data_IF_787635782891
#
_entry.id   IF_787635782891
#
_cell.length_a   1.000
_cell.length_b   1.000
_cell.length_c   1.000
_cell.angle_alpha   90.00
_cell.angle_beta   90.00
_cell.angle_gamma   90.00
#
_symmetry.space_group_name_H-M   'P 1'
#
loop_
_entity.id
_entity.type
_entity.pdbx_description
1 polymer ?
#
# COMPACT_ATOMS: atom_id res chain seq x y z
N UNK A 1 8.20 30.22 -1.69
CA UNK A 1 7.52 29.08 -3.03
C UNK A 1 6.29 28.25 -1.65
N UNK A 2 5.34 27.86 -1.63
CA UNK A 2 4.54 26.90 -0.67
C UNK A 2 4.70 25.87 -0.57
N UNK A 3 4.64 24.63 0.05
CA UNK A 3 4.30 23.38 -0.07
C UNK A 3 3.30 22.59 -0.17
N UNK A 4 2.26 23.18 -0.61
CA UNK A 4 0.86 22.99 -0.65
C UNK A 4 0.84 21.93 -1.96
N UNK A 5 1.54 21.82 -2.98
CA UNK A 5 1.62 20.84 -3.83
C UNK A 5 2.52 19.26 -3.86
N UNK A 6 3.58 19.76 -2.45
CA UNK A 6 4.54 19.06 -2.08
C UNK A 6 4.40 18.10 -0.99
N UNK A 7 3.28 18.36 -0.68
CA UNK A 7 2.69 17.63 1.05
C UNK A 7 1.98 16.68 1.02
N UNK A 8 2.17 15.94 1.88
CA UNK A 8 0.23 14.73 1.73
C UNK A 8 -0.31 14.76 3.10
N UNK A 9 0.42 15.93 3.94
CA UNK A 9 -0.21 16.90 4.48
C UNK A 9 -1.54 18.01 4.22
N UNK A 10 -1.52 18.26 3.04
CA UNK A 10 -1.76 19.38 2.46
C UNK A 10 -3.20 19.89 2.49
N UNK A 11 -4.02 18.77 2.21
CA UNK A 11 -5.48 18.36 1.92
C UNK A 11 -6.03 18.51 3.85
N UNK A 12 -4.94 18.38 4.72
CA UNK A 12 -5.91 18.49 6.64
C UNK A 12 -5.07 19.94 6.93
N UNK A 13 -4.28 19.73 6.26
CA UNK A 13 -3.11 21.03 7.12
C UNK A 13 -3.94 22.49 6.72
N UNK A 14 -4.19 23.07 8.14
CA UNK A 14 -4.53 24.70 8.27
C UNK A 14 -3.47 25.91 7.58
N UNK A 15 -2.25 25.14 7.47
CA UNK A 15 -0.75 26.13 7.30
C UNK A 15 -1.23 26.04 5.49
N UNK A 16 -1.64 24.94 5.15
CA UNK A 16 -1.39 24.84 3.24
C UNK A 16 -1.81 26.23 2.62
N UNK A 17 -0.82 26.52 1.95
CA UNK A 17 -0.98 27.57 1.14
C UNK A 17 -0.58 28.97 1.72
N UNK A 18 -0.03 28.82 2.96
CA UNK A 18 0.30 29.89 3.65
C UNK A 18 1.35 30.47 3.62
N UNK A 19 1.74 31.52 4.39
CA UNK A 19 3.35 32.32 4.77
C UNK A 19 4.23 31.06 5.44
N UNK A 20 3.40 29.92 6.12
CA UNK A 20 3.49 29.10 7.67
C UNK A 20 4.12 27.49 6.92
N UNK A 21 3.60 27.70 5.46
CA UNK A 21 3.67 26.39 4.65
C UNK A 21 4.79 26.46 3.69
N UNK A 22 5.95 26.17 4.41
CA UNK A 22 7.47 26.36 3.81
C UNK A 22 8.56 24.49 3.98
N UNK A 23 9.05 24.57 3.42
CA UNK A 23 10.00 23.57 3.54
C UNK A 23 10.73 23.09 4.82
N UNK A 24 10.56 24.22 5.56
CA UNK A 24 10.53 24.72 7.18
C UNK A 24 9.84 23.96 8.11
N UNK A 25 8.65 23.81 7.68
CA UNK A 25 7.26 23.24 8.59
C UNK A 25 7.74 21.80 9.46
N UNK A 26 7.56 21.36 10.31
CA UNK A 26 8.31 20.50 11.02
C UNK A 26 7.20 19.18 10.34
N UNK A 27 6.16 19.84 10.06
CA UNK A 27 4.96 18.53 9.94
C UNK A 27 5.51 18.14 8.42
N UNK A 28 6.33 19.12 7.59
CA UNK A 28 6.79 18.62 6.19
C UNK A 28 7.60 17.63 6.83
N UNK A 29 8.73 18.59 7.64
CA UNK A 29 9.99 17.55 7.47
C UNK A 29 9.49 16.35 7.70
N UNK A 30 9.04 15.87 8.81
CA UNK A 30 8.60 14.51 9.66
C UNK A 30 7.46 13.56 8.77
N UNK A 31 6.92 14.40 7.66
CA UNK A 31 6.74 13.37 6.13
C UNK A 31 7.64 13.09 4.92
N UNK A 32 7.92 14.21 4.92
CA UNK A 32 9.35 14.04 3.79
C UNK A 32 10.52 14.44 4.04
N UNK A 33 11.06 14.41 5.37
CA UNK A 33 12.66 14.81 5.19
C UNK A 33 13.06 16.20 4.82
N UNK A 34 14.05 17.01 5.43
CA UNK A 34 14.83 17.97 5.09
C UNK A 34 14.39 18.57 3.90
N UNK A 35 14.85 17.36 3.12
CA UNK A 35 15.01 17.72 1.31
C UNK A 35 13.89 17.37 0.55
N UNK A 36 12.56 17.18 1.27
CA UNK A 36 11.61 16.06 0.71
C UNK A 36 11.69 14.75 0.37
N UNK A 37 13.43 14.43 0.54
CA UNK A 37 13.05 12.92 0.05
C UNK A 37 13.27 12.38 0.99
N UNK A 38 13.15 12.54 2.17
CA UNK A 38 13.28 11.37 3.38
C UNK A 38 11.93 11.13 3.92
N UNK A 39 12.18 11.61 5.51
CA UNK A 39 11.13 11.44 6.32
C UNK A 39 10.11 10.16 6.25
N UNK A 40 8.73 9.55 6.73
CA UNK A 40 7.95 8.36 6.96
C UNK A 40 7.82 8.35 5.54
N UNK A 41 7.22 9.11 4.27
CA UNK A 41 7.35 8.73 2.70
C UNK A 41 8.27 7.83 2.33
N UNK A 42 9.64 7.91 2.60
CA UNK A 42 10.42 7.33 2.65
C UNK A 42 11.20 6.01 3.24
N UNK A 43 10.55 6.46 4.10
CA UNK A 43 11.29 4.84 5.67
C UNK A 43 9.71 4.40 5.35
N UNK A 44 8.70 4.28 4.78
CA UNK A 44 7.60 3.37 4.04
C UNK A 44 8.16 2.53 2.42
N UNK A 45 8.81 3.27 1.94
CA UNK A 45 9.70 2.19 1.18
C UNK A 45 8.81 2.71 0.10
N UNK A 46 8.17 3.79 -0.17
CA UNK A 46 7.38 4.14 -1.51
C UNK A 46 8.73 4.81 -2.71
N UNK A 47 7.74 4.60 -4.03
CA UNK A 47 9.02 4.62 -4.69
C UNK A 47 8.81 6.37 -5.04
N UNK A 48 9.93 6.70 -5.46
CA UNK A 48 9.64 8.57 -5.76
C UNK A 48 8.62 8.91 -6.17
N UNK A 49 8.41 8.53 -7.38
CA UNK A 49 7.06 9.11 -8.17
C UNK A 49 5.91 8.28 -7.63
N UNK A 50 5.54 7.79 -6.45
CA UNK A 50 4.34 7.84 -5.53
C UNK A 50 4.24 8.21 -4.14
N UNK A 51 5.59 8.94 -3.77
CA UNK A 51 5.24 9.91 -2.44
C UNK A 51 4.55 10.74 -2.37
N UNK A 52 4.43 11.31 -3.09
CA UNK A 52 3.36 13.06 -3.34
C UNK A 52 1.68 12.37 -3.77
N UNK A 53 1.26 11.16 -4.20
CA UNK A 53 0.37 10.77 -4.74
C UNK A 53 -0.83 10.65 -3.98
N UNK A 54 -1.95 11.09 -3.88
CA UNK A 54 -2.97 11.41 -2.98
C UNK A 54 -4.41 11.17 -3.93
N UNK A 55 -5.16 10.85 -3.23
CA UNK A 55 -6.29 10.36 -3.86
C UNK A 55 -6.86 11.47 -4.72
N UNK A 56 -6.64 12.88 -4.09
CA UNK A 56 -6.80 14.23 -5.06
C UNK A 56 -5.78 14.03 -6.06
N UNK A 57 -5.20 14.08 -6.17
CA UNK A 57 -4.01 14.25 -7.16
C UNK A 57 -3.71 12.83 -8.12
N UNK A 58 -3.90 11.66 -7.75
CA UNK A 58 -3.73 10.51 -8.22
C UNK A 58 -4.54 10.39 -10.19
N UNK A 59 -3.03 10.21 -10.66
CA UNK A 59 -3.19 10.00 -12.61
C UNK A 59 -4.68 8.90 -12.11
N UNK A 60 -4.70 8.16 -11.00
CA UNK A 60 -5.80 7.17 -11.02
C UNK A 60 -7.71 7.08 -10.92
N UNK A 61 -7.62 8.63 -11.09
CA UNK A 61 -8.80 9.39 -10.67
C UNK A 61 -10.02 8.89 -11.10
N UNK A 62 -9.30 8.74 -12.70
CA UNK A 62 -10.92 8.40 -13.25
C UNK A 62 -10.62 6.46 -13.66
N UNK A 63 -9.93 5.92 -12.81
CA UNK A 63 -10.06 4.45 -12.88
C UNK A 63 -11.63 3.96 -12.19
N UNK A 64 -12.19 2.95 -12.91
CA UNK A 64 -13.51 2.47 -12.75
C UNK A 64 -12.97 1.21 -12.49
N UNK A 65 -13.46 0.15 -11.70
CA UNK A 65 -14.14 -0.76 -10.52
C UNK A 65 -15.11 -1.80 -10.82
N UNK A 66 -15.10 -3.28 -11.01
CA UNK A 66 -16.85 -3.47 -10.81
C UNK A 66 -16.78 -4.01 -9.23
N UNK A 67 -17.80 -3.40 -8.85
CA UNK A 67 -18.99 -3.47 -7.88
C UNK A 67 -19.56 -4.48 -7.40
N UNK A 68 -20.33 -5.07 -8.58
CA UNK A 68 -21.28 -6.26 -8.74
C UNK A 68 -21.57 -6.52 -10.06
N UNK A 69 -21.62 -8.19 -9.96
CA UNK A 69 -21.95 -8.75 -11.50
C UNK A 69 -23.14 -9.14 -12.00
N UNK A 70 -23.75 -9.44 -10.51
CA UNK A 70 -25.45 -10.22 -10.16
C UNK A 70 -25.95 -9.05 -9.96
N UNK A 71 -27.44 -8.61 -10.28
CA UNK A 71 -28.04 -9.15 -11.47
C UNK A 71 -27.40 -8.97 -12.35
N UNK A 72 -26.88 -7.28 -12.66
CA UNK A 72 -26.15 -7.12 -13.27
C UNK A 72 -24.69 -6.56 -13.09
N UNK A 73 -23.87 -5.87 -13.66
CA UNK A 73 -22.89 -5.27 -13.83
C UNK A 73 -22.70 -3.91 -13.05
N UNK A 74 -22.58 -4.10 -12.29
CA UNK A 74 -22.72 -2.56 -11.42
C UNK A 74 -20.84 -1.80 -11.25
N UNK A 75 -20.70 -0.86 -12.30
CA UNK A 75 -19.53 -0.40 -12.29
C UNK A 75 -19.39 1.29 -11.64
N UNK A 76 -18.69 1.62 -10.39
CA UNK A 76 -18.42 2.46 -9.63
C UNK A 76 -16.44 3.15 -9.80
N UNK A 77 -16.80 4.18 -9.13
CA UNK A 77 -15.07 5.14 -9.54
C UNK A 77 -14.89 4.54 -8.12
N UNK A 78 -13.35 4.25 -8.28
CA UNK A 78 -12.06 3.47 -7.76
C UNK A 78 -11.84 4.83 -7.04
N UNK A 79 -12.07 5.93 -7.38
CA UNK A 79 -12.02 7.54 -6.41
C UNK A 79 -13.11 7.03 -4.76
N UNK A 80 -14.30 7.26 -5.14
CA UNK A 80 -15.21 6.43 -4.56
C UNK A 80 -15.27 5.79 -3.38
N UNK A 81 -14.85 4.74 -3.74
CA UNK A 81 -14.38 3.26 -3.08
C UNK A 81 -13.08 3.79 -1.84
N UNK A 82 -12.30 4.35 -2.63
CA UNK A 82 -10.39 4.63 -1.90
C UNK A 82 -11.13 5.74 -0.76
N UNK A 83 -12.15 6.42 -1.14
CA UNK A 83 -12.29 7.50 -0.23
C UNK A 83 -13.29 6.85 0.81
N UNK A 84 -14.25 5.92 0.66
CA UNK A 84 -14.51 5.02 2.01
C UNK A 84 -14.04 4.21 2.63
N UNK A 85 -12.79 3.66 1.72
CA UNK A 85 -11.99 2.99 2.61
C UNK A 85 -10.88 3.57 3.81
N UNK A 86 -10.75 4.56 3.41
CA UNK A 86 -9.55 5.86 4.08
C UNK A 86 -10.29 5.70 5.26
N UNK A 87 -11.93 5.98 5.26
CA UNK A 87 -12.68 6.41 6.58
C UNK A 87 -11.94 5.38 7.98
N UNK A 88 -12.39 4.29 7.09
CA UNK A 88 -11.71 3.03 8.35
C UNK A 88 -10.64 3.34 8.95
N UNK A 89 -9.56 4.13 7.81
CA UNK A 89 -7.81 4.14 9.01
C UNK A 89 -8.06 5.04 9.97
N UNK A 90 -8.95 5.37 10.91
CA UNK A 90 -9.23 5.72 12.25
C UNK A 90 -9.27 5.16 13.46
N UNK A 91 -9.67 3.85 12.53
CA UNK A 91 -10.35 2.59 13.61
C UNK A 91 -8.41 1.84 13.92
N UNK A 92 -7.41 2.02 13.35
CA UNK A 92 -6.14 1.87 13.53
C UNK A 92 -5.98 2.33 15.02
N UNK A 93 -6.91 3.28 16.08
CA UNK A 93 -5.88 3.52 17.52
C UNK A 93 -7.37 3.14 17.98
N UNK A 94 -8.38 2.38 17.85
CA UNK A 94 -9.39 1.83 18.46
C UNK A 94 -8.57 0.39 18.92
N UNK A 95 -7.60 -0.28 18.23
CA UNK A 95 -6.93 -1.72 18.46
C UNK A 95 -6.10 -1.24 19.88
N UNK A 96 -5.73 -0.37 20.78
CA UNK A 96 -5.19 -0.77 21.45
C UNK A 96 -5.88 -0.82 22.68
N UNK A 97 -7.11 -0.78 22.26
CA UNK A 97 -8.44 -0.57 23.76
C UNK A 97 -8.36 -2.64 23.75
N UNK A 98 -7.98 -3.26 22.65
CA UNK A 98 -8.02 -5.26 22.88
C UNK A 98 -9.85 -5.37 22.46
N UNK A 99 -10.86 -4.75 21.84
CA UNK A 99 -12.26 -5.19 22.01
C UNK A 99 -12.49 -5.00 20.26
N UNK A 100 -11.71 -4.92 19.29
CA UNK A 100 -12.14 -4.55 17.99
C UNK A 100 -12.56 -5.82 17.79
N UNK A 101 -14.38 -6.24 17.66
CA UNK A 101 -15.34 -6.86 16.92
C UNK A 101 -14.34 -6.80 15.21
N UNK A 102 -14.63 -8.95 15.07
CA UNK A 102 -14.11 -9.03 13.48
C UNK A 102 -14.55 -7.86 12.34
N UNK A 103 -16.14 -7.91 12.53
CA UNK A 103 -16.75 -6.66 11.69
C UNK A 103 -16.32 -5.05 11.55
N UNK A 104 -15.33 -4.66 12.89
CA UNK A 104 -14.90 -3.40 12.63
C UNK A 104 -13.31 -3.06 12.02
N UNK A 105 -12.74 -4.33 12.08
CA UNK A 105 -11.26 -4.40 11.09
C UNK A 105 -11.40 -3.81 10.15
N UNK A 106 -10.23 -3.19 9.73
CA UNK A 106 -9.64 -2.39 8.42
C UNK A 106 -9.74 -4.00 7.90
N UNK A 107 -10.09 -4.10 6.92
CA UNK A 107 -10.22 -4.94 5.56
C UNK A 107 -9.05 -4.88 5.05
N UNK A 108 -8.26 -6.00 4.44
CA UNK A 108 -7.42 -5.68 3.15
C UNK A 108 -8.07 -5.67 1.86
N UNK A 109 -7.45 -5.33 0.97
CA UNK A 109 -7.68 -5.00 -0.38
C UNK A 109 -7.07 -5.75 -1.27
N UNK A 110 -7.75 -6.76 -2.23
CA UNK A 110 -6.89 -6.76 -3.55
C UNK A 110 -7.34 -6.56 -4.48
N UNK A 111 -6.71 -5.64 -5.79
CA UNK A 111 -6.76 -4.84 -6.25
C UNK A 111 -6.07 -5.53 -7.89
N UNK A 112 -7.22 -5.86 -8.64
CA UNK A 112 -6.75 -6.46 -9.67
C UNK A 112 -6.81 -5.97 -10.88
N UNK A 113 -6.28 -6.60 -11.98
CA UNK A 113 -7.13 -6.24 -13.39
C UNK A 113 -6.16 -6.85 -14.30
N UNK A 114 -6.43 -7.97 -15.39
CA UNK A 114 -5.60 -7.95 -16.38
C UNK A 114 -4.92 -7.52 -16.86
N UNK A 115 -5.37 -6.10 -17.33
CA UNK A 115 -4.65 -4.87 -18.01
C UNK A 115 -3.63 -4.33 -17.25
N UNK A 116 -2.72 -4.17 -17.82
CA UNK A 116 -1.24 -3.73 -16.98
C UNK A 116 -1.89 -2.00 -17.00
N UNK A 117 -1.64 -1.34 -16.26
CA UNK A 117 -1.54 0.72 -16.25
C UNK A 117 -2.91 0.64 -16.28
N UNK A 118 -3.87 0.41 -15.54
CA UNK A 118 -5.16 0.23 -14.85
C UNK A 118 -5.27 1.14 -13.75
N UNK A 119 -4.30 1.62 -13.17
CA UNK A 119 -4.18 2.42 -11.87
C UNK A 119 -3.95 2.08 -10.59
N UNK A 120 -3.56 0.26 -10.16
CA UNK A 120 -4.15 -0.59 -9.15
C UNK A 120 -2.94 -0.19 -8.21
N UNK A 121 -1.72 -0.15 -9.01
CA UNK A 121 -0.17 0.77 -8.11
C UNK A 121 -0.68 2.00 -7.54
N UNK A 122 -0.90 2.78 -8.62
CA UNK A 122 -1.17 4.23 -8.17
C UNK A 122 -2.07 4.42 -7.13
N UNK A 123 -3.24 3.32 -6.81
CA UNK A 123 -4.39 3.78 -6.04
C UNK A 123 -3.23 3.21 -5.10
N UNK A 124 -2.94 1.87 -4.61
CA UNK A 124 -2.50 1.42 -3.54
C UNK A 124 -1.56 2.24 -2.93
N UNK A 125 -0.90 2.79 -3.61
CA UNK A 125 0.08 4.20 -3.35
C UNK A 125 -0.22 5.50 -2.45
N UNK A 126 -1.44 5.80 -3.46
CA UNK A 126 -2.26 7.00 -2.90
C UNK A 126 -2.72 6.43 -1.24
N UNK A 127 -3.38 5.29 -1.50
CA UNK A 127 -3.98 4.83 -0.44
C UNK A 127 -2.80 4.42 1.16
N UNK A 128 -1.42 4.27 0.77
CA UNK A 128 -0.61 3.81 1.83
C UNK A 128 0.08 5.18 2.18
N UNK A 129 -0.20 6.67 1.16
CA UNK A 129 0.02 7.52 1.71
C UNK A 129 -1.17 8.33 3.08
N UNK A 130 -2.27 8.16 2.58
CA UNK A 130 -3.94 8.56 2.92
C UNK A 130 -3.95 7.81 4.36
N UNK A 131 -2.89 6.34 4.69
CA UNK A 131 -2.63 5.78 5.84
C UNK A 131 -1.30 6.49 6.53
N UNK A 132 -0.81 6.78 6.02
CA UNK A 132 0.71 7.55 7.07
C UNK A 132 0.11 9.34 7.16
N UNK A 133 -0.81 9.27 6.50
CA UNK A 133 -1.32 11.05 7.09
C UNK A 133 -2.26 10.66 7.86
N UNK A 134 -3.62 9.79 8.07
CA UNK A 134 -4.06 9.59 9.10
C UNK A 134 -3.40 8.53 10.07
N UNK A 135 -2.50 8.38 10.34
CA UNK A 135 -1.88 7.78 11.34
C UNK A 135 -0.87 9.09 11.85
N UNK A 136 -0.60 9.73 11.23
CA UNK A 136 0.64 11.02 11.76
C UNK A 136 -0.22 11.93 12.49
N UNK A 137 -1.27 12.19 11.53
CA UNK A 137 -2.53 13.47 12.17
C UNK A 137 -3.09 12.74 13.45
N UNK A 138 -3.92 11.40 13.60
CA UNK A 138 -4.32 11.19 14.47
C UNK A 138 -3.37 11.09 15.78
N UNK A 139 -2.40 10.55 15.23
CA UNK A 139 -1.57 10.19 16.70
C UNK A 139 -1.36 12.03 17.84
N UNK A 140 -1.06 12.64 16.57
CA UNK A 140 -0.94 13.94 17.26
C UNK A 140 -2.04 14.50 17.68
N UNK A 141 -3.17 14.59 17.36
CA UNK A 141 -4.89 14.44 17.98
C UNK A 141 -4.62 14.01 19.44
N UNK A 142 -4.19 12.51 19.56
CA UNK A 142 -4.28 11.77 20.66
C UNK A 142 -3.18 11.85 21.75
N UNK A 143 -2.51 13.05 21.18
CA UNK A 143 -1.13 12.86 22.23
C UNK A 143 -0.09 11.85 22.21
N UNK A 144 -0.17 10.95 21.27
CA UNK A 144 0.75 9.94 20.55
C UNK A 144 1.57 10.35 19.90
N UNK A 145 2.38 9.81 20.09
CA UNK A 145 3.94 9.77 19.71
C UNK A 145 4.10 9.05 18.18
N UNK A 146 4.16 9.58 16.69
CA UNK A 146 3.50 8.97 15.58
C UNK A 146 4.54 8.28 14.91
N UNK A 147 4.39 6.68 15.08
CA UNK A 147 5.25 5.79 14.23
C UNK A 147 6.40 6.49 12.82
N UNK A 148 7.19 5.90 12.97
CA UNK A 148 8.59 6.23 12.08
C UNK A 148 8.07 5.54 10.65
N UNK A 149 7.78 4.56 10.62
CA UNK A 149 7.22 3.43 9.82
C UNK A 149 6.06 2.55 10.17
N UNK A 150 4.87 3.81 9.80
CA UNK A 150 3.61 3.08 10.25
C UNK A 150 2.98 2.50 9.33
N UNK A 151 3.47 2.49 8.04
CA UNK A 151 3.07 1.71 6.38
C UNK A 151 4.84 1.21 5.96
N UNK A 152 4.74 0.04 5.22
CA UNK A 152 5.76 -0.30 3.85
C UNK A 152 5.00 -0.46 2.86
N UNK A 153 5.74 -0.15 1.79
CA UNK A 153 5.53 -0.66 0.39
C UNK A 153 7.28 -1.39 -0.28
N UNK A 154 6.32 -2.54 -0.55
CA UNK A 154 7.03 -3.81 -0.99
C UNK A 154 6.55 -4.15 -2.42
N UNK A 155 7.87 -3.81 -3.50
CA UNK A 155 7.51 -4.28 -4.86
C UNK A 155 8.16 -5.61 -5.24
N UNK A 156 7.13 -6.84 -5.04
CA UNK A 156 7.05 -8.57 -5.59
C UNK A 156 8.22 -8.62 -6.04
N UNK A 157 8.15 -7.93 -7.33
CA UNK A 157 9.46 -8.46 -8.30
C UNK A 157 10.47 -7.62 -7.83
N UNK A 158 10.78 -6.94 -7.37
CA UNK A 158 12.16 -6.18 -7.04
C UNK A 158 12.72 -7.02 -6.03
N UNK A 159 12.03 -7.05 -5.15
CA UNK A 159 12.37 -8.22 -3.96
C UNK A 159 12.69 -10.07 -4.19
N UNK A 160 11.89 -10.40 -5.47
CA UNK A 160 12.19 -11.40 -6.22
C UNK A 160 13.81 -11.49 -6.95
N UNK A 161 14.01 -10.49 -7.30
CA UNK A 161 15.09 -9.94 -8.36
C UNK A 161 16.28 -10.01 -7.32
N UNK A 162 16.33 -9.09 -6.27
CA UNK A 162 17.03 -8.73 -4.93
C UNK A 162 17.90 -10.20 -4.12
N UNK A 163 16.72 -11.11 -3.59
CA UNK A 163 16.69 -12.54 -3.38
C UNK A 163 17.30 -12.96 -4.15
N UNK A 164 17.15 -13.34 -5.63
CA UNK A 164 17.63 -14.15 -6.91
C UNK A 164 19.37 -13.59 -7.45
N UNK A 165 19.50 -12.26 -7.28
CA UNK A 165 21.03 -11.57 -7.35
C UNK A 165 21.73 -12.15 -5.72
N UNK A 166 21.03 -11.82 -4.75
CA UNK A 166 22.19 -12.26 -3.27
C UNK A 166 22.23 -13.87 -3.53
N UNK A 167 21.13 -14.76 -3.68
CA UNK A 167 21.48 -16.17 -3.64
C UNK A 167 22.88 -16.34 -5.54
N UNK A 168 22.28 -15.95 -5.96
CA UNK A 168 23.36 -16.38 -6.81
C UNK A 168 24.73 -15.69 -7.07
N UNK A 169 25.15 -14.58 -5.96
CA UNK A 169 26.54 -13.87 -5.80
C UNK A 169 27.12 -14.38 -4.81
N UNK A 170 26.20 -15.33 -3.61
CA UNK A 170 27.00 -15.47 -2.50
C UNK A 170 26.75 -14.03 -1.21
N UNK A 171 25.89 -13.15 -1.85
CA UNK A 171 26.11 -11.87 -0.97
C UNK A 171 25.23 -11.95 -0.31
N UNK A 172 26.31 -11.70 1.37
CA UNK A 172 25.45 -11.99 2.97
C UNK A 172 24.92 -10.36 3.03
N UNK A 173 25.32 -9.65 2.65
CA UNK A 173 24.94 -8.03 2.87
C UNK A 173 23.30 -8.21 2.02
N UNK A 174 23.39 -8.43 0.63
CA UNK A 174 21.99 -8.42 -0.21
C UNK A 174 21.27 -9.19 0.28
N UNK A 175 21.65 -10.35 0.95
CA UNK A 175 20.91 -11.27 1.62
C UNK A 175 20.13 -10.74 2.80
N UNK A 176 20.92 -9.91 3.51
CA UNK A 176 20.54 -9.11 5.15
C UNK A 176 19.71 -8.16 4.54
N UNK A 177 20.03 -7.58 3.60
CA UNK A 177 18.74 -6.17 3.24
C UNK A 177 17.37 -6.66 2.78
N UNK A 178 17.75 -8.21 1.88
CA UNK A 178 16.34 -8.65 1.67
C UNK A 178 16.01 -9.26 2.97
N UNK A 179 16.14 -9.85 3.89
CA UNK A 179 15.58 -10.17 5.43
C UNK A 179 14.91 -8.82 5.90
N UNK A 180 16.07 -7.78 5.90
CA UNK A 180 15.26 -6.62 6.24
C UNK A 180 13.58 -6.50 5.77
N UNK A 181 13.82 -6.11 4.88
CA UNK A 181 12.46 -5.77 3.50
C UNK A 181 11.39 -6.84 4.44
N UNK A 182 11.84 -7.92 4.02
CA UNK A 182 10.95 -9.39 4.54
C UNK A 182 10.14 -8.88 6.28
N UNK A 183 11.13 -8.41 6.98
CA UNK A 183 10.90 -8.08 8.41
C UNK A 183 9.40 -7.18 8.13
N UNK A 184 10.18 -6.13 7.80
CA UNK A 184 9.14 -4.79 7.87
C UNK A 184 7.86 -5.16 7.08
N UNK A 185 7.92 -6.11 6.00
CA UNK A 185 6.65 -6.49 5.14
C UNK A 185 5.82 -7.25 6.30
N UNK A 186 6.76 -7.99 7.17
CA UNK A 186 5.69 -9.10 7.99
C UNK A 186 5.42 -8.36 9.50
N UNK A 187 5.69 -6.99 9.77
CA UNK A 187 5.60 -6.33 10.93
C UNK A 187 4.87 -4.88 11.09
N UNK A 188 5.09 -4.54 9.90
CA UNK A 188 4.36 -3.01 9.73
C UNK A 188 2.82 -3.09 10.08
N UNK A 189 2.39 -2.32 10.36
CA UNK A 189 1.10 -2.02 10.75
C UNK A 189 0.08 -2.00 9.42
N UNK A 190 0.50 -1.31 8.20
CA UNK A 190 -0.02 -1.23 7.15
C UNK A 190 0.95 -1.63 6.11
N UNK A 191 0.23 -2.07 4.88
CA UNK A 191 1.56 -2.60 4.02
C UNK A 191 0.77 -2.58 2.45
N UNK A 192 1.84 -2.15 1.74
CA UNK A 192 1.16 -2.86 0.31
C UNK A 192 2.23 -3.60 -0.72
N UNK A 193 1.74 -5.45 -1.29
CA UNK A 193 2.66 -6.01 -1.85
C UNK A 193 2.54 -5.26 -3.10
N UNK A 194 3.13 -4.96 -3.79
CA UNK A 194 2.81 -4.82 -5.14
C UNK A 194 3.03 -5.69 -6.08
N UNK A 195 2.05 -5.93 -7.37
CA UNK A 195 2.69 -6.98 -7.96
C UNK A 195 2.56 -8.24 -7.78
N UNK A 196 2.02 -9.07 -6.76
CA UNK A 196 1.83 -10.42 -6.31
C UNK A 196 1.88 -11.32 -7.67
N UNK A 197 2.54 -12.11 -7.80
CA UNK A 197 1.82 -13.70 -8.63
C UNK A 197 2.26 -13.15 -10.13
N UNK A 198 2.85 -12.16 -10.39
CA UNK A 198 3.36 -11.55 -11.86
C UNK A 198 4.55 -12.32 -12.34
N UNK A 199 5.43 -13.32 -11.56
CA UNK A 199 6.49 -13.64 -12.04
C UNK A 199 6.45 -15.10 -11.19
N UNK A 200 6.89 -16.29 -12.22
CA UNK A 200 6.97 -17.43 -11.33
C UNK A 200 7.81 -17.97 -10.42
N UNK A 201 7.70 -18.07 -8.89
CA UNK A 201 8.56 -18.06 -7.86
C UNK A 201 9.30 -19.36 -7.90
N UNK A 202 10.27 -19.04 -7.43
CA UNK A 202 11.20 -20.16 -7.20
C UNK A 202 10.90 -20.89 -6.07
N UNK A 203 11.11 -22.09 -5.75
CA UNK A 203 10.36 -22.95 -4.25
C UNK A 203 10.75 -22.34 -3.31
N UNK A 204 11.95 -21.35 -3.38
CA UNK A 204 12.78 -21.01 -2.03
C UNK A 204 12.18 -19.62 -1.48
N UNK A 205 11.94 -18.88 -2.67
CA UNK A 205 11.10 -17.15 -2.93
C UNK A 205 9.32 -17.92 -2.29
N UNK A 206 9.23 -18.96 -2.94
CA UNK A 206 7.89 -18.92 -2.49
C UNK A 206 7.50 -19.67 -0.88
N UNK A 207 8.54 -19.58 -0.47
CA UNK A 207 8.32 -20.05 1.00
C UNK A 207 8.68 -18.77 1.67
N UNK A 208 9.48 -17.78 1.63
CA UNK A 208 9.58 -16.39 2.09
C UNK A 208 7.97 -15.61 2.16
N UNK A 209 7.48 -15.34 0.69
CA UNK A 209 6.28 -15.17 0.13
C UNK A 209 5.33 -15.60 0.99
N UNK A 210 5.21 -16.89 1.55
CA UNK A 210 4.61 -17.38 2.49
C UNK A 210 4.49 -17.11 3.60
N UNK A 211 5.47 -17.07 3.97
CA UNK A 211 5.89 -16.09 5.39
C UNK A 211 5.50 -14.77 5.74
N UNK A 212 5.61 -13.83 4.83
CA UNK A 212 4.89 -12.18 4.87
C UNK A 212 3.29 -12.20 4.77
N UNK A 213 2.72 -13.07 3.79
CA UNK A 213 1.35 -13.27 3.68
C UNK A 213 0.87 -13.83 5.08
N UNK A 214 1.52 -15.01 5.39
CA UNK A 214 0.92 -15.56 6.97
C UNK A 214 1.07 -15.15 7.99
N UNK A 215 2.19 -14.43 8.10
CA UNK A 215 2.73 -13.53 9.22
C UNK A 215 1.73 -12.34 9.34
N UNK A 216 1.54 -11.80 7.59
CA UNK A 216 0.27 -10.35 8.14
C UNK A 216 -1.53 -11.16 8.62
N UNK A 217 -1.68 -12.06 7.76
CA UNK A 217 -2.87 -12.88 7.81
C UNK A 217 -3.12 -13.29 9.74
N UNK A 218 -2.35 -13.81 10.13
CA UNK A 218 -2.39 -14.52 11.42
C UNK A 218 -2.59 -13.05 12.26
N UNK A 219 -1.92 -11.68 12.63
CA UNK A 219 -1.49 -11.04 13.29
C UNK A 219 -2.96 -10.19 12.51
N UNK A 220 -3.23 -10.27 11.64
CA UNK A 220 -4.47 -9.26 11.19
C UNK A 220 -4.14 -7.69 10.71
N UNK A 221 -2.94 -7.84 10.05
CA UNK A 221 -2.51 -6.84 9.38
C UNK A 221 -3.01 -5.80 8.57
N UNK A 222 -4.30 -5.17 8.56
CA UNK A 222 -4.85 -5.25 6.86
C UNK A 222 -3.35 -4.41 5.67
N UNK A 223 -3.76 -5.27 4.66
CA UNK A 223 -2.73 -5.21 3.41
C UNK A 223 -3.08 -5.08 2.08
N UNK A 224 -2.95 -4.26 1.53
CA UNK A 224 -3.27 -3.57 -0.13
C UNK A 224 -2.26 -4.57 -1.13
N UNK A 225 -2.69 -5.28 -1.79
CA UNK A 225 -2.11 -6.14 -2.16
C UNK A 225 -2.13 -5.90 -4.12
N UNK A 226 -1.48 -6.04 -4.78
CA UNK A 226 -1.94 -5.64 -6.55
C UNK A 226 -1.67 -7.03 -7.15
N UNK A 227 -2.11 -6.90 -8.62
CA UNK A 227 -1.63 -8.10 -9.30
C UNK A 227 -2.34 -8.17 -11.17
N UNK A 228 -2.04 -8.69 -11.73
CA UNK A 228 -2.57 -8.42 -12.61
C UNK A 228 -3.40 -10.33 -12.98
N UNK A 229 -3.28 -10.51 -11.96
CA UNK A 229 -3.72 -12.18 -11.60
C UNK A 229 -5.17 -12.20 -10.93
N UNK A 230 -6.40 -12.63 -11.40
CA UNK A 230 -7.87 -12.88 -10.40
C UNK A 230 -7.37 -13.52 -8.97
N UNK A 231 -7.74 -13.41 -8.18
CA UNK A 231 -7.53 -14.05 -6.57
C UNK A 231 -7.70 -15.47 -6.79
N UNK A 232 -8.63 -16.50 -7.30
CA UNK A 232 -9.08 -17.94 -8.11
C UNK A 232 -7.65 -18.29 -8.39
N UNK A 233 -7.12 -17.37 -9.16
CA UNK A 233 -6.04 -17.70 -9.93
C UNK A 233 -4.74 -18.05 -9.09
N UNK A 234 -4.62 -17.40 -8.36
CA UNK A 234 -3.68 -17.25 -7.35
C UNK A 234 -2.89 -18.70 -7.09
N UNK A 235 -4.27 -19.70 -6.74
CA UNK A 235 -4.05 -20.47 -6.06
C UNK A 235 -2.84 -21.76 -7.26
N UNK A 236 -2.98 -21.37 -8.43
CA UNK A 236 -2.22 -21.99 -9.30
C UNK A 236 -0.95 -21.49 -9.84
N UNK A 237 -0.85 -20.10 -9.83
CA UNK A 237 0.66 -19.38 -9.60
C UNK A 237 1.24 -19.53 -8.55
N UNK A 238 1.20 -19.52 -7.40
CA UNK A 238 1.47 -19.86 -6.06
C UNK A 238 1.98 -21.50 -5.72
N UNK A 239 1.01 -22.80 -6.57
CA UNK A 239 1.17 -23.96 -6.48
C UNK A 239 0.78 -24.12 -5.20
N UNK A 240 0.12 -23.35 -4.55
CA UNK A 240 -0.14 -23.66 -3.25
C UNK A 240 -1.72 -23.26 -2.78
N UNK A 241 -2.88 -23.85 -2.93
CA UNK A 241 -4.00 -23.41 -2.60
C UNK A 241 -4.40 -22.28 -1.25
N UNK A 242 -3.86 -23.33 -0.42
CA UNK A 242 -3.85 -22.38 1.29
C UNK A 242 -3.24 -20.87 1.58
N UNK A 243 -2.60 -20.56 0.46
CA UNK A 243 -2.05 -19.01 0.34
C UNK A 243 -2.79 -18.36 -0.31
N UNK A 244 -3.19 -18.75 -1.12
CA UNK A 244 -4.45 -18.31 -2.50
C UNK A 244 -5.96 -17.70 -1.01
N UNK A 245 -6.37 -19.02 -0.42
CA UNK A 245 -7.77 -19.27 0.39
C UNK A 245 -7.65 -17.65 1.57
N UNK A 246 -6.45 -17.93 2.54
CA UNK A 246 -5.45 -17.26 3.52
C UNK A 246 -5.86 -15.63 2.77
N UNK A 247 -5.14 -15.12 1.41
CA UNK A 247 -5.91 -13.95 1.09
C UNK A 247 -7.06 -13.76 0.41
N UNK A 248 -7.74 -14.39 0.07
CA UNK A 248 -9.19 -14.68 -0.45
C UNK A 248 -10.15 -14.30 0.84
N UNK A 249 -9.99 -14.96 2.04
CA UNK A 249 -10.58 -15.09 3.64
C UNK A 249 -10.51 -13.36 4.34
N UNK A 250 -9.73 -12.30 3.75
CA UNK A 250 -9.46 -11.33 4.49
C UNK A 250 -9.52 -10.37 3.47
N UNK A 251 -9.58 -10.49 2.07
CA UNK A 251 -9.24 -9.28 1.24
C UNK A 251 -10.70 -8.97 0.74
N UNK A 252 -10.64 -7.91 0.06
CA UNK A 252 -11.90 -7.38 -0.48
C UNK A 252 -11.56 -7.67 -2.11
N UNK A 253 -11.39 -8.27 -3.04
CA UNK A 253 -11.24 -8.06 -3.94
C UNK A 253 -11.83 -6.80 -4.81
N UNK A 254 -11.48 -5.97 -5.90
CA UNK A 254 -11.81 -4.87 -6.66
C UNK A 254 -10.77 -5.02 -8.11
N UNK A 255 -11.82 -5.23 -8.38
CA UNK A 255 -12.07 -5.63 -10.06
C UNK A 255 -11.47 -4.20 -10.98
N UNK A 256 -10.63 -3.86 -11.12
CA UNK A 256 -10.20 -2.80 -12.05
C UNK A 256 -10.63 -2.76 -14.04
N UNK A 257 -11.60 -1.89 -14.16
CA UNK A 257 -11.50 -1.80 -15.38
C UNK A 257 -11.38 -0.83 -16.43
N UNK A 258 -10.90 -0.90 -17.55
CA UNK A 258 -10.42 -0.44 -18.58
C UNK A 258 -9.08 -0.92 -19.39
N UNK A 259 -8.93 0.25 -20.23
CA UNK A 259 -7.65 0.25 -21.27
C UNK A 259 -6.56 1.29 -20.46
N UNK A 260 -5.59 0.43 -20.48
CA UNK A 260 -3.61 1.48 -20.12
C UNK A 260 -4.01 2.40 -19.93
N UNK A 261 -3.82 2.91 -19.08
CA UNK A 261 -2.91 4.84 -19.29
C UNK A 261 -1.29 4.64 -19.30
N UNK A 262 -1.12 3.67 -19.66
CA UNK A 262 0.10 4.08 -19.80
C UNK A 262 0.69 5.00 -21.38
N UNK A 263 1.06 5.21 -21.81
CA UNK A 263 1.40 5.86 -22.74
C UNK A 263 0.75 7.46 -23.00
N UNK A 264 -0.46 7.67 -22.17
CA UNK A 264 -0.99 9.42 -21.76
C UNK A 264 -0.22 9.98 -21.33
N UNK A 265 0.99 9.77 -20.69
CA UNK A 265 1.60 11.08 -20.02
C UNK A 265 2.68 11.21 -20.67
N UNK A 266 2.37 11.87 -22.10
CA UNK A 266 3.64 12.47 -22.67
C UNK A 266 3.33 14.06 -22.38
#
# INVERSE_FOLDING_TARGET
MTNENKCVLANGCKAAGSSACTQHCPYFIAMHGVSGNGGRSAAAGLPREYRLVTLQNSPARGAIYIKERKPSVIKESVTTMAEAYVKSFERQFDQETGMISPADRIKSLYLVSESPGTGKTTTAAALLNEWLRVHYSGSLRRGLTPLQRPAYFLDMNEWQTEFNLATMANDDEGMTEFQRKMKLAMTTPFAVLDDIGVRDCTPAFRGYLHAVINARVTNQLPTIYTSNIALDSLADVFKEKRLADRIGDLCREIEFVGKSKRGTRR
#
